data_IF_681272848285
#
_entry.id   IF_681272848285
#
_cell.length_a   1.000
_cell.length_b   1.000
_cell.length_c   1.000
_cell.angle_alpha   90.00
_cell.angle_beta   90.00
_cell.angle_gamma   90.00
#
_symmetry.space_group_name_H-M   'P 1'
#
loop_
_entity.id
_entity.type
_entity.pdbx_description
1 polymer ?
#
# COMPACT_ATOMS: atom_id res chain seq x y z
N UNK A 1 -64.39 -18.25 -4.25
CA UNK A 1 -63.80 -18.95 -3.75
C UNK A 1 -62.01 -18.69 -2.86
N UNK A 2 -61.39 -17.64 -2.12
CA UNK A 2 -60.39 -17.09 -2.48
C UNK A 2 -59.54 -17.86 -1.88
N UNK A 3 -58.21 -18.36 -2.06
CA UNK A 3 -56.88 -19.16 -1.55
C UNK A 3 -56.35 -17.77 -1.08
N UNK A 4 -56.12 -17.86 -0.16
CA UNK A 4 -55.53 -17.01 0.68
C UNK A 4 -53.22 -17.63 0.96
N UNK A 5 -53.28 -16.65 0.00
CA UNK A 5 -51.30 -16.82 -0.19
C UNK A 5 -50.90 -16.58 1.14
N UNK A 6 -50.45 -17.58 1.57
CA UNK A 6 -49.57 -17.72 2.79
C UNK A 6 -48.53 -16.70 2.59
N UNK A 7 -48.06 -16.08 3.18
CA UNK A 7 -46.57 -15.26 3.73
C UNK A 7 -45.73 -16.01 4.16
N UNK A 8 -44.42 -15.64 2.84
CA UNK A 8 -43.62 -16.38 2.77
C UNK A 8 -42.94 -15.86 4.68
N UNK A 9 -41.99 -17.25 4.73
CA UNK A 9 -41.19 -16.89 6.21
C UNK A 9 -39.86 -15.76 6.30
N UNK A 10 -40.22 -14.89 6.50
CA UNK A 10 -39.08 -13.74 6.94
C UNK A 10 -37.33 -14.33 7.32
N UNK A 11 -36.90 -13.78 6.52
CA UNK A 11 -35.16 -14.38 6.95
C UNK A 11 -34.78 -14.77 8.21
N UNK A 12 -35.05 -14.13 9.46
CA UNK A 12 -34.35 -13.35 10.55
C UNK A 12 -35.08 -13.87 11.58
N UNK A 13 -35.69 -15.61 11.62
CA UNK A 13 -35.43 -16.13 12.61
C UNK A 13 -34.39 -16.39 13.17
N UNK A 14 -33.67 -15.98 14.34
CA UNK A 14 -32.52 -16.44 14.87
C UNK A 14 -32.75 -18.04 15.52
N UNK A 15 -32.52 -19.21 14.83
CA UNK A 15 -32.27 -20.69 14.78
C UNK A 15 -30.58 -20.65 15.81
N UNK A 16 -30.54 -20.85 17.30
CA UNK A 16 -29.46 -20.84 18.01
C UNK A 16 -29.48 -22.17 17.96
N UNK A 17 -28.44 -23.15 17.44
CA UNK A 17 -28.45 -24.23 17.78
C UNK A 17 -28.23 -24.74 16.39
N UNK A 18 -28.19 -24.48 15.01
CA UNK A 18 -27.98 -25.37 13.91
C UNK A 18 -26.61 -26.28 14.02
N UNK A 19 -26.59 -27.55 14.18
CA UNK A 19 -25.60 -28.23 13.66
C UNK A 19 -24.70 -28.15 12.44
N UNK A 20 -23.76 -27.72 12.17
CA UNK A 20 -23.29 -27.37 10.83
C UNK A 20 -22.95 -28.53 9.95
N UNK A 21 -23.88 -29.30 9.25
CA UNK A 21 -23.82 -30.35 8.63
C UNK A 21 -22.84 -29.69 7.39
N UNK A 22 -21.78 -30.96 6.90
CA UNK A 22 -20.34 -30.64 6.03
C UNK A 22 -21.12 -30.41 4.52
N UNK A 23 -20.95 -29.34 3.86
CA UNK A 23 -21.24 -28.85 2.37
C UNK A 23 -20.58 -30.43 2.18
N UNK A 24 -21.61 -30.74 1.35
CA UNK A 24 -20.58 -32.07 -0.02
C UNK A 24 -19.76 -31.60 -0.47
N UNK A 25 -18.50 -31.74 -0.86
CA UNK A 25 -17.43 -31.17 -2.02
C UNK A 25 -18.20 -31.21 -3.22
N UNK A 26 -19.08 -31.61 -3.87
CA UNK A 26 -19.88 -30.89 -4.99
C UNK A 26 -20.37 -29.77 -4.84
N UNK A 27 -21.44 -29.91 -3.47
CA UNK A 27 -21.95 -28.07 -3.56
C UNK A 27 -20.85 -27.12 -3.21
N UNK A 28 -19.63 -27.43 -2.49
CA UNK A 28 -18.58 -26.71 -2.43
C UNK A 28 -17.86 -25.90 -3.89
N UNK A 29 -18.09 -27.22 -4.79
CA UNK A 29 -17.74 -26.94 -6.13
C UNK A 29 -18.42 -25.70 -6.69
N UNK A 30 -19.20 -26.22 -6.47
CA UNK A 30 -20.56 -25.52 -7.14
C UNK A 30 -20.38 -24.02 -6.51
N UNK A 31 -20.87 -23.64 -5.60
CA UNK A 31 -20.34 -22.72 -4.83
C UNK A 31 -18.98 -21.82 -5.50
N UNK A 32 -18.07 -22.24 -5.59
CA UNK A 32 -16.63 -21.87 -5.63
C UNK A 32 -16.91 -21.34 -7.45
N UNK A 33 -17.55 -22.84 -8.25
CA UNK A 33 -17.71 -22.09 -9.39
C UNK A 33 -18.58 -20.27 -9.84
N UNK A 34 -20.08 -20.77 -8.66
CA UNK A 34 -20.71 -19.69 -8.68
C UNK A 34 -20.06 -18.22 -8.34
N UNK A 35 -18.99 -18.59 -7.51
CA UNK A 35 -18.41 -17.17 -6.56
C UNK A 35 -17.39 -16.99 -7.41
N UNK A 36 -16.51 -17.56 -8.05
CA UNK A 36 -14.86 -17.28 -8.09
C UNK A 36 -14.63 -17.61 -9.91
N UNK A 37 -15.88 -18.54 -10.11
CA UNK A 37 -15.02 -19.17 -11.92
C UNK A 37 -13.95 -20.13 -11.81
N UNK A 38 -14.14 -20.64 -10.16
CA UNK A 38 -12.71 -21.99 -10.34
C UNK A 38 -13.56 -22.97 -9.22
N UNK A 39 -13.23 -23.93 -9.39
CA UNK A 39 -13.27 -24.71 -8.36
C UNK A 39 -12.86 -24.63 -7.03
N UNK A 40 -11.22 -24.24 -7.13
CA UNK A 40 -10.85 -23.66 -5.82
C UNK A 40 -11.19 -21.95 -5.87
N UNK A 41 -11.31 -21.75 -4.46
CA UNK A 41 -11.25 -20.34 -3.93
C UNK A 41 -9.75 -19.86 -4.38
N UNK A 42 -9.71 -18.40 -4.74
CA UNK A 42 -8.77 -17.80 -4.87
C UNK A 42 -8.09 -17.57 -3.48
N UNK A 43 -6.61 -18.29 -3.33
CA UNK A 43 -5.75 -17.64 -2.46
C UNK A 43 -5.30 -16.23 -2.10
N UNK A 44 -6.35 -15.50 -1.84
CA UNK A 44 -6.29 -14.27 -0.95
C UNK A 44 -4.92 -13.97 -0.56
N UNK A 45 -3.86 -13.43 -0.78
CA UNK A 45 -2.56 -13.55 -0.12
C UNK A 45 -3.21 -12.00 1.36
N UNK A 46 -2.68 -12.74 2.13
CA UNK A 46 -2.94 -12.12 3.90
C UNK A 46 -1.84 -10.64 3.15
N UNK A 47 -2.06 -9.49 2.66
CA UNK A 47 -1.43 -8.13 2.58
C UNK A 47 -1.21 -8.43 4.47
N UNK A 48 0.04 -8.18 4.56
CA UNK A 48 0.97 -8.07 5.71
C UNK A 48 0.25 -6.68 6.49
N UNK A 49 0.69 -6.74 7.77
CA UNK A 49 0.23 -5.70 8.50
C UNK A 49 0.97 -4.12 8.17
N UNK A 50 -0.03 -3.25 7.65
CA UNK A 50 0.39 -2.29 7.12
C UNK A 50 1.59 -1.61 7.29
N UNK A 51 2.30 -0.51 6.25
CA UNK A 51 3.74 -0.24 6.43
C UNK A 51 3.54 0.82 7.51
N UNK A 52 4.45 1.47 9.00
CA UNK A 52 4.13 2.30 9.58
C UNK A 52 4.72 3.77 8.75
N UNK A 53 5.14 3.95 7.57
CA UNK A 53 5.62 4.81 6.88
C UNK A 53 4.82 5.03 5.96
N UNK A 54 4.09 5.94 5.11
CA UNK A 54 3.19 6.05 4.18
C UNK A 54 4.20 6.75 3.33
N UNK A 55 3.80 6.23 1.83
CA UNK A 55 4.65 6.31 0.65
C UNK A 55 5.01 7.84 0.90
N UNK A 56 4.12 9.13 0.91
CA UNK A 56 4.41 10.79 1.37
C UNK A 56 5.54 11.07 2.07
N UNK A 57 5.95 9.85 2.72
CA UNK A 57 6.67 10.37 3.73
C UNK A 57 8.02 10.11 3.76
N UNK A 58 8.19 8.57 2.81
CA UNK A 58 9.09 8.22 2.26
C UNK A 58 10.03 9.13 1.34
N UNK A 59 9.00 9.84 0.09
CA UNK A 59 9.22 10.93 -0.70
C UNK A 59 9.98 12.23 0.17
N UNK A 60 9.60 12.24 0.90
CA UNK A 60 9.84 13.54 1.57
C UNK A 60 11.25 13.31 1.99
N UNK A 61 11.25 12.27 2.50
CA UNK A 61 12.46 12.11 3.36
C UNK A 61 13.94 11.66 2.26
N UNK A 62 12.80 11.35 0.90
CA UNK A 62 14.01 11.19 -0.52
C UNK A 62 14.66 12.49 -0.74
N UNK A 63 12.99 13.45 -0.66
CA UNK A 63 13.52 14.64 -1.05
C UNK A 63 14.70 15.24 -0.43
N UNK A 64 14.11 15.39 0.99
CA UNK A 64 15.54 16.44 1.63
C UNK A 64 16.87 15.38 1.44
N UNK A 65 16.30 14.32 1.18
CA UNK A 65 18.23 13.81 0.74
C UNK A 65 18.76 14.39 -0.37
N UNK A 66 17.70 14.90 -1.41
CA UNK A 66 18.56 15.07 -2.19
C UNK A 66 18.98 16.59 -2.33
N UNK A 67 18.32 17.33 -1.34
CA UNK A 67 18.46 18.74 -1.05
C UNK A 67 19.78 19.44 -0.27
N UNK A 68 19.76 18.43 1.03
CA UNK A 68 20.92 18.28 1.80
C UNK A 68 21.99 17.19 1.32
N UNK A 69 21.58 16.70 1.02
CA UNK A 69 22.88 15.58 0.63
C UNK A 69 22.80 14.34 1.48
N UNK A 70 23.35 13.15 1.78
CA UNK A 70 23.47 12.30 2.12
C UNK A 70 23.46 12.49 4.35
N UNK A 71 22.91 11.85 4.61
CA UNK A 71 23.38 12.03 6.36
C UNK A 71 22.63 10.41 6.44
N UNK A 72 22.81 10.33 7.81
CA UNK A 72 22.98 9.20 8.71
C UNK A 72 21.44 8.75 8.88
N UNK A 73 21.31 7.21 8.98
CA UNK A 73 19.88 6.68 9.12
C UNK A 73 19.41 7.50 10.58
N UNK A 74 20.40 7.65 11.53
CA UNK A 74 19.49 8.53 12.91
C UNK A 74 18.97 9.47 12.45
N UNK A 75 19.50 10.21 12.08
CA UNK A 75 19.33 11.52 11.44
C UNK A 75 17.96 11.64 10.58
N UNK A 76 17.80 10.67 9.91
CA UNK A 76 16.39 10.50 9.52
C UNK A 76 15.39 9.63 10.26
N UNK A 77 15.97 9.00 10.98
CA UNK A 77 14.67 8.50 12.26
C UNK A 77 14.03 10.18 12.81
N UNK A 78 15.46 10.42 13.57
CA UNK A 78 14.98 11.99 14.19
C UNK A 78 14.12 12.57 13.68
N UNK A 79 14.52 13.09 12.24
CA UNK A 79 13.95 14.11 11.19
C UNK A 79 12.43 13.40 10.85
N UNK A 80 12.36 12.35 10.93
CA UNK A 80 10.90 11.95 10.62
C UNK A 80 9.78 12.30 12.10
N UNK A 81 10.77 11.64 13.11
CA UNK A 81 10.18 11.90 14.65
C UNK A 81 9.72 13.21 14.91
N UNK A 82 10.65 14.27 14.27
CA UNK A 82 10.47 15.75 14.38
C UNK A 82 9.40 16.49 13.79
N UNK A 83 9.61 16.05 12.49
CA UNK A 83 8.60 17.02 11.43
C UNK A 83 7.47 16.11 10.80
N UNK A 84 7.22 15.16 11.44
CA UNK A 84 6.39 14.06 10.08
C UNK A 84 5.60 13.54 11.98
N UNK A 85 6.27 13.51 13.17
CA UNK A 85 5.19 12.90 14.00
C UNK A 85 5.33 10.84 14.09
N UNK A 86 6.33 10.41 12.81
CA UNK A 86 6.43 9.10 13.05
C UNK A 86 7.62 8.57 13.73
N UNK A 87 7.14 7.80 14.64
CA UNK A 87 8.47 6.93 15.15
C UNK A 87 8.86 5.70 14.44
N UNK A 88 9.88 5.64 13.91
CA UNK A 88 10.44 4.58 13.17
C UNK A 88 11.56 4.14 13.93
N UNK A 89 11.80 2.59 13.82
CA UNK A 89 13.09 2.39 13.86
C UNK A 89 14.83 2.24 13.24
N UNK A 90 15.76 2.45 13.20
CA UNK A 90 16.37 3.09 12.42
C UNK A 90 16.34 1.48 11.23
N UNK A 91 16.36 0.20 11.66
CA UNK A 91 15.63 -1.03 10.60
C UNK A 91 14.78 -0.51 9.71
N UNK A 92 13.63 0.38 10.00
CA UNK A 92 12.42 0.46 8.88
C UNK A 92 12.87 1.89 8.06
N UNK A 93 14.01 2.65 8.04
CA UNK A 93 14.71 3.64 7.18
C UNK A 93 15.82 2.57 6.25
N UNK A 94 16.15 1.70 6.56
CA UNK A 94 17.19 0.24 6.14
C UNK A 94 16.52 -0.40 5.57
N UNK A 95 15.51 -0.29 5.59
CA UNK A 95 14.30 -1.33 4.52
C UNK A 95 13.68 -0.42 3.35
N UNK A 96 13.23 0.80 4.07
CA UNK A 96 13.02 1.81 3.16
C UNK A 96 14.19 2.37 1.90
N UNK A 97 15.01 2.98 2.46
CA UNK A 97 15.78 2.84 1.43
C UNK A 97 16.51 1.75 0.24
N UNK A 98 16.79 0.48 1.40
CA UNK A 98 16.53 -0.44 0.42
C UNK A 98 15.34 -0.61 -0.71
N UNK A 99 14.60 -0.69 -0.25
CA UNK A 99 13.11 -1.10 -1.37
C UNK A 99 13.11 0.39 -2.15
N UNK A 100 13.66 1.09 -2.30
CA UNK A 100 13.81 1.98 -3.26
C UNK A 100 15.24 2.22 -4.04
N UNK A 101 15.77 0.91 -3.47
CA UNK A 101 17.59 0.61 -4.26
C UNK A 101 18.06 1.84 -4.16
N UNK A 102 18.16 2.69 -3.18
CA UNK A 102 18.70 4.05 -3.13
C UNK A 102 20.05 3.68 -2.37
N UNK A 103 21.18 3.67 -3.14
CA UNK A 103 22.55 3.76 -2.50
C UNK A 103 23.30 5.00 -2.57
N UNK A 104 24.30 5.23 -1.58
CA UNK A 104 25.05 6.45 -1.36
C UNK A 104 25.76 6.53 -2.98
N UNK A 105 25.82 5.82 -4.24
CA UNK A 105 25.65 6.43 -5.41
C UNK A 105 24.48 7.01 -6.10
N UNK A 106 23.53 6.51 -5.71
CA UNK A 106 22.66 6.92 -6.75
C UNK A 106 22.27 8.31 -6.12
N UNK A 107 22.25 8.75 -4.31
CA UNK A 107 21.71 9.71 -4.34
C UNK A 107 22.71 10.91 -4.56
N UNK A 108 24.13 10.39 -4.54
CA UNK A 108 25.70 11.13 -5.55
C UNK A 108 25.53 11.65 -6.34
N UNK A 109 24.80 10.57 -7.56
CA UNK A 109 24.74 10.80 -8.74
C UNK A 109 23.91 11.59 -9.32
N UNK A 110 22.20 11.73 -8.59
CA UNK A 110 21.44 12.70 -8.24
C UNK A 110 21.16 13.70 -8.34
N UNK A 111 22.48 14.09 -7.36
CA UNK A 111 22.68 15.17 -6.40
C UNK A 111 23.34 16.17 -7.45
N UNK A 112 24.67 15.35 -8.11
CA UNK A 112 25.13 16.16 -9.07
C UNK A 112 24.54 15.95 -10.54
N UNK A 113 23.29 15.24 -10.88
CA UNK A 113 22.70 15.40 -12.07
C UNK A 113 21.95 16.48 -12.32
N UNK A 114 21.67 17.07 -10.59
CA UNK A 114 20.62 18.22 -11.03
C UNK A 114 21.66 19.37 -10.97
N UNK A 115 23.01 19.66 -10.52
CA UNK A 115 23.86 20.30 -10.94
C UNK A 115 23.84 21.01 -12.40
N UNK A 116 23.82 19.46 -13.02
CA UNK A 116 24.26 20.02 -14.73
C UNK A 116 22.75 20.63 -15.57
N UNK A 117 21.60 20.02 -14.97
CA UNK A 117 20.66 20.64 -15.21
C UNK A 117 19.56 21.93 -15.16
N UNK A 118 20.74 23.03 -14.96
CA UNK A 118 20.37 24.42 -14.93
C UNK A 118 20.67 25.22 -15.86
N UNK A 119 20.41 24.69 -17.14
CA UNK A 119 21.05 25.64 -18.45
C UNK A 119 19.68 25.47 -19.49
N UNK A 120 18.55 25.89 -19.15
CA UNK A 120 17.87 26.32 -20.19
C UNK A 120 16.85 27.07 -20.07
N UNK A 121 16.86 28.06 -19.39
CA UNK A 121 15.82 29.05 -19.40
C UNK A 121 16.37 30.22 -19.99
N UNK A 122 16.54 30.58 -21.05
CA UNK A 122 17.06 31.24 -21.88
C UNK A 122 15.69 31.98 -23.40
N UNK A 123 14.91 32.56 -22.42
CA UNK A 123 13.85 33.16 -23.19
C UNK A 123 14.57 34.41 -24.54
N UNK A 124 14.54 34.16 -25.22
CA UNK A 124 15.16 34.91 -26.58
C UNK A 124 13.76 35.47 -26.80
N UNK A 125 13.20 36.96 -26.23
CA UNK A 125 12.23 37.78 -26.20
C UNK A 125 12.49 38.24 -27.31
N UNK A 126 11.59 38.76 -28.31
CA UNK A 126 11.55 39.54 -29.35
C UNK A 126 12.14 41.20 -29.46
N UNK A 127 12.90 41.27 -30.29
CA UNK A 127 13.22 42.86 -30.60
C UNK A 127 13.04 42.85 -32.05
N UNK A 128 12.23 43.73 -32.42
CA UNK A 128 11.66 44.79 -33.72
C UNK A 128 12.57 44.13 -35.33
#
# INVERSE_FOLDING_TARGET
>A
MSLAREPFPSPNARTRGGTQTPVSESQRLEINLVRYGAAVKPRLAKSGRPLKLSQADEDRVFQWLLEEGWKDQDEIVKWLGEEHGVEVSQATVSRMLKRRNWTRETVKLQSSNRELGGFDAGGAQSTS
#
